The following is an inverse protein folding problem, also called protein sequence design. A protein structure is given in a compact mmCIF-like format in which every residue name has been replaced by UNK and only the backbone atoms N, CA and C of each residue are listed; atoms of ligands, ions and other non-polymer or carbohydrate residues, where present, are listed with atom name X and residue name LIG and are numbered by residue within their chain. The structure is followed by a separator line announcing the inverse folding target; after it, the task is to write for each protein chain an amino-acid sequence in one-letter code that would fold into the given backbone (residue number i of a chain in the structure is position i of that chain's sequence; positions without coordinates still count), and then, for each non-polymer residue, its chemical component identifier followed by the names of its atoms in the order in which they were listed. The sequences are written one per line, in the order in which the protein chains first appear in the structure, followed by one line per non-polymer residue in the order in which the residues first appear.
data_IF_753566511836
#
_entry.id   IF_753566511836
#
_cell.length_a   1.000
_cell.length_b   1.000
_cell.length_c   1.000
_cell.angle_alpha   90.00
_cell.angle_beta   90.00
_cell.angle_gamma   90.00
#
_symmetry.space_group_name_H-M   'P 1'
#
loop_
_entity.id
_entity.type
_entity.pdbx_description
1 polymer ?
#
# COMPACT_ATOMS: atom_id res chain seq x y z
N UNK A 1 -19.28 -16.79 5.52
CA UNK A 1 -18.51 -16.24 6.78
C UNK A 1 -16.84 -15.56 6.00
N UNK A 2 -16.18 -16.69 5.74
CA UNK A 2 -14.92 -16.74 4.93
C UNK A 2 -14.97 -16.05 3.84
N UNK A 3 -15.66 -15.85 2.79
CA UNK A 3 -15.65 -15.45 1.58
C UNK A 3 -15.49 -13.69 2.10
N UNK A 4 -16.31 -13.25 2.67
CA UNK A 4 -17.10 -11.75 3.25
C UNK A 4 -15.39 -11.23 3.90
N UNK A 5 -14.67 -12.40 5.07
CA UNK A 5 -13.63 -11.73 5.74
C UNK A 5 -12.49 -11.70 4.46
N UNK A 6 -12.74 -12.09 3.04
CA UNK A 6 -11.46 -12.70 2.25
C UNK A 6 -11.57 -11.08 1.29
N UNK A 7 -12.53 -10.61 1.31
CA UNK A 7 -12.94 -9.76 0.70
C UNK A 7 -12.55 -8.10 1.55
N UNK A 8 -12.97 -8.23 2.19
CA UNK A 8 -12.54 -7.40 3.63
C UNK A 8 -10.99 -7.34 3.42
N UNK A 9 -10.25 -8.35 3.65
CA UNK A 9 -9.04 -7.89 3.53
C UNK A 9 -8.30 -7.38 2.30
N UNK A 10 -9.03 -8.32 1.32
CA UNK A 10 -8.31 -7.56 -0.22
C UNK A 10 -8.68 -5.60 -0.43
N UNK A 11 -10.23 -5.34 -0.47
CA UNK A 11 -10.26 -4.18 -0.28
C UNK A 11 -9.86 -3.47 0.63
N UNK A 12 -9.74 -3.34 1.96
CA UNK A 12 -9.11 -2.59 3.16
C UNK A 12 -7.58 -2.91 3.52
N UNK A 13 -6.87 -3.45 3.12
CA UNK A 13 -5.23 -3.70 2.95
C UNK A 13 -4.48 -2.63 2.33
N UNK A 14 -5.23 -2.05 1.35
CA UNK A 14 -4.70 -0.96 0.50
C UNK A 14 -4.11 -1.62 -0.63
N UNK A 15 -3.71 -2.43 -1.01
CA UNK A 15 -2.93 -3.65 -2.29
C UNK A 15 -3.85 -3.01 -3.57
N UNK A 16 -5.02 -2.87 -3.29
CA UNK A 16 -5.69 -1.67 -4.85
C UNK A 16 -5.12 -0.58 -5.30
N UNK A 17 -4.78 -0.04 -4.07
CA UNK A 17 -4.32 1.64 -4.55
C UNK A 17 -2.34 0.68 -4.77
N UNK A 18 -2.12 0.15 -3.95
CA UNK A 18 -0.97 0.06 -4.73
C UNK A 18 -0.53 -0.88 -6.04
N UNK A 19 -1.54 -1.15 -6.80
CA UNK A 19 -1.46 -1.98 -7.86
C UNK A 19 -1.48 -0.58 -8.47
N UNK A 20 -2.75 -0.17 -8.28
CA UNK A 20 -2.85 1.48 -8.61
C UNK A 20 -1.77 1.94 -9.40
N UNK A 21 -1.26 2.21 -8.07
CA UNK A 21 0.31 3.10 -7.86
C UNK A 21 1.36 2.57 -9.38
N UNK A 22 1.95 0.53 -9.40
CA UNK A 22 2.56 0.19 -9.98
C UNK A 22 2.04 0.04 -11.81
N UNK A 23 0.44 0.14 -11.73
CA UNK A 23 -0.05 0.14 -13.03
C UNK A 23 0.50 2.02 -13.55
N UNK A 24 0.50 2.43 -12.86
CA UNK A 24 0.29 4.10 -13.10
C UNK A 24 2.26 4.61 -13.59
N UNK A 25 3.02 4.03 -13.03
CA UNK A 25 4.34 4.29 -12.80
C UNK A 25 4.88 3.85 -14.37
N UNK A 26 4.32 1.98 -14.29
CA UNK A 26 4.56 1.25 -15.56
C UNK A 26 4.17 2.40 -16.76
N UNK A 27 2.57 2.79 -16.62
CA UNK A 27 2.58 3.64 -18.20
C UNK A 27 2.47 4.97 -18.07
N UNK A 28 3.36 5.58 -17.08
CA UNK A 28 4.12 6.60 -16.95
C UNK A 28 5.54 6.09 -17.86
N UNK A 29 6.34 5.49 -17.47
CA UNK A 29 7.51 4.94 -17.82
C UNK A 29 7.68 4.44 -19.35
N UNK A 30 6.45 3.66 -19.93
CA UNK A 30 5.94 3.97 -21.15
C UNK A 30 5.92 5.46 -21.89
N UNK A 31 4.86 6.10 -21.63
CA UNK A 31 5.13 7.35 -22.46
C UNK A 31 5.84 8.52 -22.55
N UNK A 32 7.37 8.09 -21.41
CA UNK A 32 8.55 8.93 -21.68
C UNK A 32 9.39 8.27 -22.22
N UNK A 33 9.22 6.76 -22.76
CA UNK A 33 10.45 6.03 -23.44
C UNK A 33 11.22 5.60 -22.56
N UNK A 34 11.08 5.29 -21.03
CA UNK A 34 12.36 4.87 -20.65
C UNK A 34 11.60 3.12 -20.06
N UNK A 35 13.00 2.27 -19.35
CA UNK A 35 12.60 1.62 -18.38
C UNK A 35 11.66 1.63 -17.07
N UNK A 36 10.72 1.05 -16.36
CA UNK A 36 10.68 0.95 -15.64
C UNK A 36 11.23 -0.36 -14.81
N UNK A 37 12.39 -0.04 -13.64
CA UNK A 37 13.21 -1.08 -13.43
C UNK A 37 12.13 -1.71 -12.08
N UNK A 38 12.31 -3.06 -11.89
CA UNK A 38 11.73 -3.34 -10.59
C UNK A 38 11.47 -3.23 -9.56
N UNK A 39 12.67 -2.74 -9.46
CA UNK A 39 12.76 -1.71 -8.13
C UNK A 39 12.04 -0.64 -7.88
N UNK A 40 11.71 0.21 -8.90
CA UNK A 40 11.05 1.24 -9.20
C UNK A 40 9.62 0.88 -8.91
N UNK A 41 9.33 -0.10 -9.52
CA UNK A 41 7.38 -0.42 -9.20
C UNK A 41 7.37 -1.33 -7.44
N UNK A 42 8.51 -1.89 -7.34
CA UNK A 42 8.25 -2.23 -6.33
C UNK A 42 7.97 -0.95 -5.30
N UNK A 43 8.96 0.14 -5.37
CA UNK A 43 9.35 1.21 -4.51
C UNK A 43 7.72 1.94 -4.19
N UNK A 44 6.66 2.73 -6.22
CA UNK A 44 5.78 2.24 -6.00
C UNK A 44 4.45 1.86 -5.38
N UNK A 45 4.23 0.05 -5.50
CA UNK A 45 3.99 -0.44 -4.42
C UNK A 45 3.85 -0.32 -3.20
N UNK A 46 5.47 -0.72 -2.56
CA UNK A 46 5.26 -0.39 -1.03
C UNK A 46 5.41 0.71 -0.44
N UNK A 47 5.76 2.01 -1.19
CA UNK A 47 5.83 3.26 -0.63
C UNK A 47 4.14 3.36 -0.30
N UNK A 48 3.28 3.20 -1.24
CA UNK A 48 1.78 3.52 -1.75
C UNK A 48 1.17 2.80 -0.13
N UNK A 49 1.71 1.71 0.00
CA UNK A 49 0.91 0.34 0.95
C UNK A 49 1.63 1.23 2.45
N UNK A 50 2.69 1.48 2.45
CA UNK A 50 3.19 2.21 4.01
C UNK A 50 1.65 3.55 3.98
N UNK A 51 2.11 4.49 3.13
CA UNK A 51 1.59 5.91 3.61
C UNK A 51 -0.16 5.68 3.25
N UNK A 52 -0.86 4.73 2.60
CA UNK A 52 -2.36 4.96 3.12
C UNK A 52 -2.78 3.95 4.01
N UNK A 53 -1.48 2.90 4.29
CA UNK A 53 -1.97 2.15 5.74
C UNK A 53 -1.65 2.98 7.21
N UNK A 54 -0.47 3.31 7.20
CA UNK A 54 -0.31 4.25 8.19
C UNK A 54 -1.52 5.60 8.70
N UNK A 55 -1.64 6.16 6.98
CA UNK A 55 -2.58 6.95 6.60
C UNK A 55 -4.34 6.38 7.77
N UNK A 56 -4.90 5.54 7.49
CA UNK A 56 -5.46 4.77 7.98
C UNK A 56 -5.18 4.02 9.13
N UNK A 57 -4.39 3.94 10.25
CA UNK A 57 -4.12 3.94 11.10
C UNK A 57 -4.21 5.03 12.08
N UNK A 58 -4.18 5.61 11.77
CA UNK A 58 -3.41 7.14 12.27
C UNK A 58 -5.33 8.02 12.13
N UNK A 59 -5.24 8.00 11.48
CA UNK A 59 -7.30 8.61 10.99
C UNK A 59 -8.12 7.59 11.31
N UNK A 60 -8.07 6.74 12.26
CA UNK A 60 -8.87 5.94 12.96
C UNK A 60 -9.75 6.42 13.22
N UNK A 61 -10.40 7.24 14.22
CA UNK A 61 -11.35 8.05 14.93
C UNK A 61 -12.22 8.84 14.15
N UNK A 62 -11.35 9.41 13.08
CA UNK A 62 -11.57 10.12 11.82
C UNK A 62 -12.58 9.83 11.06
N UNK A 63 -12.35 8.11 10.80
CA UNK A 63 -12.86 7.34 9.69
C UNK A 63 -13.77 6.75 9.95
N UNK A 64 -14.52 6.63 11.64
CA UNK A 64 -15.53 5.72 11.82
C UNK A 64 -16.87 6.30 11.35
N UNK A 65 -16.78 7.76 11.29
CA UNK A 65 -17.95 8.18 11.03
C UNK A 65 -18.15 8.42 9.09
N UNK A 66 -16.85 8.30 8.94
CA UNK A 66 -16.85 8.66 7.24
C UNK A 66 -16.79 7.28 6.46
N UNK A 67 -16.22 5.96 6.91
CA UNK A 67 -15.87 4.80 6.53
C UNK A 67 -15.66 3.71 7.64
N UNK A 68 -17.28 3.09 8.36
CA UNK A 68 -17.06 2.82 9.90
C UNK A 68 -17.14 1.29 9.09
N UNK A 69 -17.41 0.25 8.25
CA UNK A 69 -16.70 -0.60 8.14
C UNK A 69 -15.27 -1.22 8.03
N UNK A 70 -14.63 -0.05 7.46
CA UNK A 70 -13.04 -0.25 6.97
C UNK A 70 -12.51 0.31 8.48
N UNK A 71 -12.96 1.41 8.86
CA UNK A 71 -12.58 1.19 10.85
C UNK A 71 -12.53 0.33 11.71
N UNK A 72 -14.24 -0.31 11.02
CA UNK A 72 -13.73 -1.44 12.28
C UNK A 72 -12.70 -2.40 11.85
N UNK A 73 -12.42 -2.83 10.35
CA UNK A 73 -11.62 -3.77 10.19
C UNK A 73 -9.79 -3.35 10.58
N UNK A 74 -9.90 -2.15 10.27
CA UNK A 74 -8.63 -1.57 10.71
C UNK A 74 -8.34 -1.72 12.45
N UNK A 75 -9.43 -1.06 13.32
CA UNK A 75 -9.23 -1.59 14.89
C UNK A 75 -9.36 -3.09 15.19
N UNK A 76 -9.85 -3.59 14.39
CA UNK A 76 -9.67 -5.34 14.62
C UNK A 76 -8.11 -5.90 14.26
N UNK A 77 -7.63 -5.32 13.07
CA UNK A 77 -6.35 -5.91 12.64
C UNK A 77 -5.24 -4.68 12.72
N UNK A 78 -5.33 -4.00 13.72
CA UNK A 78 -4.28 -2.95 13.40
C UNK A 78 -2.86 -3.01 14.31
N UNK A 79 -2.50 -4.33 14.76
CA UNK A 79 -1.08 -4.82 14.71
C UNK A 79 -0.90 -5.52 13.62
N UNK A 80 -1.53 -6.49 13.01
CA UNK A 80 -1.00 -7.02 11.39
C UNK A 80 -0.95 -5.96 10.58
N UNK A 81 -1.55 -5.18 10.35
CA UNK A 81 -1.36 -3.93 9.58
C UNK A 81 -0.09 -2.91 9.70
N UNK A 82 -0.05 -2.59 11.75
CA UNK A 82 0.91 -2.37 11.58
C UNK A 82 2.38 -2.88 11.38
N UNK A 83 2.50 -4.64 11.52
CA UNK A 83 3.89 -5.34 10.78
C UNK A 83 3.45 -5.49 9.40
N UNK A 84 2.35 -5.25 8.74
CA UNK A 84 2.65 -5.04 7.18
C UNK A 84 3.14 -3.86 7.19
N UNK A 85 3.16 -2.62 7.47
CA UNK A 85 3.90 -1.35 7.08
C UNK A 85 5.13 -1.20 7.83
N UNK A 86 5.43 -2.22 8.58
CA UNK A 86 7.15 -1.93 8.92
C UNK A 86 7.26 -2.96 8.00
N UNK A 87 6.89 -4.11 7.51
CA UNK A 87 7.41 -4.94 5.89
C UNK A 87 7.58 -4.47 5.07
N UNK A 88 6.50 -3.59 4.69
CA UNK A 88 6.66 -2.62 3.13
C UNK A 88 7.47 -1.58 3.35
N UNK A 89 7.61 -0.75 4.57
CA UNK A 89 8.53 0.26 4.64
C UNK A 89 10.17 -0.13 4.43
N UNK A 90 10.62 -1.17 4.82
CA UNK A 90 11.96 -2.24 4.81
C UNK A 90 11.63 -2.54 3.32
N UNK A 91 11.01 -2.80 3.02
CA UNK A 91 11.23 -3.39 1.51
C UNK A 91 11.39 -2.18 0.29
N UNK A 92 10.53 -0.61 0.58
CA UNK A 92 10.63 -0.21 -0.17
C UNK A 92 11.75 0.39 0.00
N UNK A 93 12.72 0.77 1.41
CA UNK A 93 13.62 1.43 1.88
C UNK A 93 14.75 0.65 0.60
N UNK A 94 14.72 -1.01 0.84
CA UNK A 94 15.81 -1.70 0.26
C UNK A 94 15.36 -1.77 -1.91
N UNK A 95 14.22 -1.22 -2.45
CA UNK A 95 13.91 -1.36 -3.44
C UNK A 95 14.72 0.42 -3.92
N UNK A 96 14.18 1.29 -3.06
CA UNK A 96 15.09 2.48 -3.00
C UNK A 96 16.75 2.58 -2.97
N UNK A 97 17.09 1.87 -2.26
CA UNK A 97 18.22 1.35 -2.12
C UNK A 97 19.34 0.63 -3.48
N UNK A 98 18.40 -0.42 -4.07
CA UNK A 98 18.55 -1.17 -5.85
C UNK A 98 18.25 0.46 -6.73
N UNK A 99 18.49 1.08 -6.79
CA UNK A 99 17.92 2.45 -7.62
C UNK A 99 19.45 2.76 -8.46
N UNK A 100 19.86 2.69 -8.80
CA UNK A 100 21.01 3.79 -9.40
C UNK A 100 21.16 5.35 -9.05
N UNK A 101 21.90 5.56 -7.93
CA UNK A 101 22.46 7.04 -8.20
C UNK A 101 22.15 7.58 -9.20
N UNK A 102 21.81 8.97 -9.39
CA UNK A 102 21.45 9.27 -10.10
C UNK A 102 22.72 10.53 -9.87
#
# INVERSE_FOLDING_TARGET
MRARAALDAIVFSSAWTGAAAVALTAAAARALGVEAPPAALALAFGGTLVVYTVDRLRDLERDRLTSPARSAFVARHRGALAAAVAIAAAASGAAALALPAR
#
